data_IF_713197824918
#
_entry.id   IF_713197824918
#
_cell.length_a   1.000
_cell.length_b   1.000
_cell.length_c   1.000
_cell.angle_alpha   90.00
_cell.angle_beta   90.00
_cell.angle_gamma   90.00
#
_symmetry.space_group_name_H-M   'P 1'
#
loop_
_entity.id
_entity.type
_entity.pdbx_description
1 polymer ?
#
# COMPACT_ATOMS: atom_id res chain seq x y z
N UNK A 1 -34.77 -74.31 0.69
CA UNK A 1 -35.95 -73.53 0.13
C UNK A 1 -36.27 -72.46 0.57
N UNK A 2 -35.95 -71.93 -0.05
CA UNK A 2 -36.56 -70.69 -1.05
C UNK A 2 -36.96 -69.64 -0.60
N UNK A 3 -36.12 -68.51 -0.48
CA UNK A 3 -36.63 -66.74 -0.91
C UNK A 3 -37.75 -66.88 -2.00
N UNK A 4 -38.25 -66.05 -1.17
CA UNK A 4 -37.68 -64.24 -2.00
C UNK A 4 -38.58 -63.14 -1.59
N UNK A 5 -37.85 -62.63 -1.22
CA UNK A 5 -37.51 -60.72 -1.40
C UNK A 5 -38.77 -59.95 -1.39
N UNK A 6 -39.10 -59.08 -0.78
CA UNK A 6 -39.54 -57.39 -1.47
C UNK A 6 -38.53 -56.48 -1.02
N UNK A 7 -37.62 -55.96 -1.81
CA UNK A 7 -36.82 -54.75 -1.42
C UNK A 7 -37.94 -53.68 -1.22
N UNK A 8 -37.49 -52.69 -0.30
CA UNK A 8 -37.87 -51.54 -0.44
C UNK A 8 -36.57 -50.65 0.18
N UNK A 9 -36.80 -49.96 -1.19
CA UNK A 9 -35.81 -48.55 -1.35
C UNK A 9 -36.29 -47.68 -0.81
N UNK A 10 -35.91 -47.39 0.65
CA UNK A 10 -35.19 -45.87 1.57
C UNK A 10 -34.70 -45.01 1.01
N UNK A 11 -35.67 -43.97 0.12
CA UNK A 11 -35.31 -42.84 -0.39
C UNK A 11 -34.62 -41.77 1.14
N UNK A 12 -33.64 -41.78 1.20
CA UNK A 12 -33.06 -40.17 1.71
C UNK A 12 -33.56 -39.05 1.52
N UNK A 13 -34.97 -38.96 2.53
CA UNK A 13 -35.07 -37.51 2.15
C UNK A 13 -34.35 -36.58 3.01
N UNK A 14 -33.18 -36.27 2.06
CA UNK A 14 -32.55 -34.71 3.27
C UNK A 14 -33.52 -33.60 2.96
N UNK A 15 -34.16 -33.77 4.62
CA UNK A 15 -34.95 -32.25 5.02
C UNK A 15 -33.96 -31.23 5.04
N UNK A 16 -34.03 -30.05 3.99
CA UNK A 16 -33.64 -28.84 3.77
C UNK A 16 -34.29 -28.12 5.01
N UNK A 17 -33.57 -27.85 6.20
CA UNK A 17 -33.86 -26.67 7.67
C UNK A 17 -34.11 -25.40 6.49
N UNK A 18 -34.91 -24.64 5.92
CA UNK A 18 -35.24 -23.21 5.87
C UNK A 18 -35.02 -22.48 7.13
N UNK A 19 -34.01 -22.71 8.42
CA UNK A 19 -33.91 -21.47 8.50
C UNK A 19 -33.92 -19.70 8.61
N UNK A 20 -34.88 -19.33 8.44
CA UNK A 20 -34.99 -17.66 8.16
C UNK A 20 -34.76 -17.56 9.28
N UNK A 21 -33.71 -17.84 10.25
CA UNK A 21 -32.57 -16.55 11.06
C UNK A 21 -32.22 -15.38 10.58
N UNK A 22 -32.51 -14.55 10.80
CA UNK A 22 -31.60 -13.19 10.37
C UNK A 22 -30.43 -12.99 11.09
N UNK A 23 -29.48 -13.87 10.45
CA UNK A 23 -28.02 -13.73 11.53
C UNK A 23 -27.47 -12.21 10.37
N UNK A 24 -27.60 -11.17 10.91
CA UNK A 24 -26.71 -10.36 9.85
C UNK A 24 -25.07 -10.81 10.21
N UNK A 25 -25.02 -11.29 9.24
CA UNK A 25 -23.60 -11.95 9.17
C UNK A 25 -22.40 -11.15 8.26
N UNK A 26 -21.59 -10.74 8.68
CA UNK A 26 -20.50 -9.59 7.87
C UNK A 26 -19.88 -10.64 6.73
N UNK A 27 -20.03 -9.99 5.62
CA UNK A 27 -19.69 -10.97 3.78
C UNK A 27 -18.34 -11.30 3.95
N UNK A 28 -17.94 -12.38 3.82
CA UNK A 28 -16.40 -12.73 4.12
C UNK A 28 -16.10 -12.84 2.40
N UNK A 29 -14.69 -12.67 2.14
CA UNK A 29 -14.03 -12.78 0.50
C UNK A 29 -13.01 -13.16 0.73
N UNK A 30 -12.42 -14.82 0.37
CA UNK A 30 -10.97 -14.89 1.02
C UNK A 30 -10.68 -15.10 -0.84
N UNK A 31 -9.47 -14.37 -1.06
CA UNK A 31 -8.61 -14.50 -2.34
C UNK A 31 -7.13 -15.39 -2.13
N UNK A 32 -6.34 -15.48 -3.38
CA UNK A 32 -4.71 -16.19 -2.84
C UNK A 32 -4.20 -15.28 -2.11
N UNK A 33 -4.17 -13.77 -2.04
CA UNK A 33 -3.42 -12.71 -1.51
C UNK A 33 -4.25 -11.50 -0.53
N UNK A 34 -5.53 -11.91 -0.55
CA UNK A 34 -6.35 -10.86 0.58
C UNK A 34 -7.59 -11.65 1.31
N UNK A 35 -7.52 -11.31 2.28
CA UNK A 35 -9.01 -11.41 3.26
C UNK A 35 -9.71 -10.64 3.36
N UNK A 36 -11.24 -10.38 2.32
CA UNK A 36 -11.78 -9.11 2.99
C UNK A 36 -13.19 -9.46 3.62
N UNK A 37 -13.67 -8.45 4.65
CA UNK A 37 -14.70 -8.57 5.49
C UNK A 37 -15.51 -7.31 4.62
N UNK A 38 -16.48 -7.51 4.39
CA UNK A 38 -17.55 -6.53 3.61
C UNK A 38 -18.44 -6.04 5.11
N UNK A 39 -18.95 -4.79 5.18
CA UNK A 39 -20.55 -5.02 5.81
C UNK A 39 -21.70 -5.13 4.56
N UNK A 40 -23.08 -5.35 5.79
CA UNK A 40 -24.13 -5.31 5.04
C UNK A 40 -24.25 -4.29 4.14
N UNK A 41 -24.02 -3.17 4.16
CA UNK A 41 -23.95 -2.08 3.57
C UNK A 41 -22.97 -1.51 2.09
N UNK A 42 -22.21 -2.83 2.28
CA UNK A 42 -20.86 -2.49 1.12
C UNK A 42 -19.70 -1.66 1.70
N UNK A 43 -19.54 -1.58 2.34
CA UNK A 43 -18.50 -0.91 2.73
C UNK A 43 -17.25 -1.93 3.32
N UNK A 44 -16.19 -1.73 3.23
CA UNK A 44 -15.09 -2.77 3.36
C UNK A 44 -14.60 -2.48 5.01
N UNK A 45 -14.77 -3.00 5.63
CA UNK A 45 -15.08 -3.08 7.43
C UNK A 45 -13.22 -3.40 7.58
N UNK A 46 -12.90 -4.69 7.09
CA UNK A 46 -11.55 -5.21 7.37
C UNK A 46 -10.67 -5.87 5.93
N UNK A 47 -9.36 -5.63 5.67
CA UNK A 47 -8.81 -6.79 4.59
C UNK A 47 -7.18 -6.78 5.83
N UNK A 48 -6.97 -8.15 5.15
CA UNK A 48 -6.22 -8.91 5.50
C UNK A 48 -4.62 -9.05 4.27
N UNK A 49 -3.98 -8.65 4.02
CA UNK A 49 -2.87 -9.20 2.97
C UNK A 49 -2.06 -9.91 3.31
N UNK A 50 -1.81 -10.77 2.39
CA UNK A 50 -0.93 -11.59 2.46
C UNK A 50 0.48 -11.90 1.61
N UNK A 51 1.30 -12.37 1.86
CA UNK A 51 2.59 -12.54 0.82
C UNK A 51 3.26 -13.66 1.12
N UNK A 52 3.83 -14.52 0.00
CA UNK A 52 3.32 -14.69 -1.20
C UNK A 52 1.61 -14.96 -1.35
N UNK A 53 1.31 -15.50 -0.27
CA UNK A 53 -0.31 -15.83 -0.63
C UNK A 53 -0.53 -16.40 1.10
N UNK A 54 -1.85 -16.54 1.05
CA UNK A 54 -2.42 -16.55 2.03
C UNK A 54 -2.69 -18.02 2.54
N UNK A 55 -2.55 -18.80 2.00
CA UNK A 55 -2.48 -20.06 2.08
C UNK A 55 -0.67 -20.86 2.02
N UNK A 56 0.25 -19.92 2.01
CA UNK A 56 1.80 -20.51 2.09
C UNK A 56 2.24 -21.12 3.05
N UNK A 57 3.01 -21.88 3.52
CA UNK A 57 3.70 -22.24 4.70
C UNK A 57 4.47 -21.36 5.10
N UNK A 58 5.07 -20.41 4.91
CA UNK A 58 5.73 -19.20 5.07
C UNK A 58 5.08 -17.80 4.83
N UNK A 59 3.92 -17.14 5.31
CA UNK A 59 2.78 -16.10 4.83
C UNK A 59 3.53 -14.93 5.86
N UNK A 60 3.98 -13.98 5.14
CA UNK A 60 3.70 -12.30 5.77
C UNK A 60 2.43 -11.58 5.63
N UNK A 61 1.47 -11.23 6.69
CA UNK A 61 0.24 -10.61 6.98
C UNK A 61 0.40 -9.02 7.26
N UNK A 62 -0.47 -8.51 6.91
CA UNK A 62 -0.84 -6.99 7.38
C UNK A 62 -1.90 -6.94 6.96
N UNK A 63 -3.03 -6.47 8.37
CA UNK A 63 -4.47 -5.92 8.71
C UNK A 63 -4.10 -4.81 8.29
N UNK A 64 -5.33 -4.46 7.64
CA UNK A 64 -6.00 -2.85 7.25
C UNK A 64 -7.29 -2.89 7.97
N UNK A 65 -7.50 -1.80 8.67
CA UNK A 65 -9.13 -1.47 9.76
C UNK A 65 -9.03 -1.63 11.14
N UNK A 66 -10.21 -1.99 12.15
CA UNK A 66 -9.66 -2.14 13.23
C UNK A 66 -11.30 -1.95 13.31
N UNK A 67 -11.52 -0.86 14.23
CA UNK A 67 -12.57 -0.54 15.09
C UNK A 67 -13.81 0.05 13.99
N UNK A 68 -13.30 0.21 13.19
CA UNK A 68 -14.09 1.34 11.65
C UNK A 68 -13.51 0.58 10.32
N UNK A 69 -14.11 0.89 9.53
CA UNK A 69 -13.96 0.33 7.87
C UNK A 69 -13.07 0.90 7.50
N UNK A 70 -12.08 0.12 6.66
CA UNK A 70 -11.06 0.85 5.49
C UNK A 70 -11.77 1.61 5.00
N UNK A 71 -12.68 1.12 4.04
CA UNK A 71 -13.40 2.02 2.87
C UNK A 71 -14.81 2.27 3.47
N UNK A 72 -15.24 3.17 4.11
CA UNK A 72 -16.54 3.67 4.31
C UNK A 72 -16.98 4.86 3.20
N UNK A 73 -18.15 4.90 3.14
CA UNK A 73 -19.49 5.73 2.69
C UNK A 73 -19.78 6.67 3.56
N UNK A 74 -19.39 7.81 3.32
CA UNK A 74 -20.12 9.56 4.11
C UNK A 74 -21.63 8.98 4.08
N UNK A 75 -22.66 8.73 3.49
CA UNK A 75 -23.86 8.17 3.01
C UNK A 75 -23.94 7.12 3.06
N UNK A 76 -24.34 6.31 3.70
CA UNK A 76 -25.05 5.40 3.65
C UNK A 76 -26.48 4.96 3.16
N UNK A 77 -26.10 3.45 2.02
CA UNK A 77 -27.29 3.93 0.65
C UNK A 77 -28.37 2.88 0.57
N UNK A 78 -27.90 1.66 1.88
CA UNK A 78 -28.90 0.36 1.76
C UNK A 78 -29.45 0.62 3.40
N UNK A 79 -30.79 1.09 3.22
CA UNK A 79 -31.64 0.68 4.10
C UNK A 79 -32.29 -0.53 4.16
N UNK A 80 -32.14 -1.04 3.25
CA UNK A 80 -32.69 -3.05 3.05
C UNK A 80 -31.60 -3.23 2.26
N UNK A 81 -30.30 -4.10 2.78
CA UNK A 81 -29.84 -4.52 2.40
C UNK A 81 -29.55 -6.14 1.47
N UNK A 82 -30.05 -5.99 0.05
CA UNK A 82 -29.55 -6.82 -0.52
C UNK A 82 -28.23 -7.11 -1.20
N UNK A 83 -28.01 -8.18 -0.96
CA UNK A 83 -26.75 -9.00 -1.29
C UNK A 83 -26.42 -9.63 -2.66
N UNK A 84 -25.71 -9.40 -3.89
CA UNK A 84 -25.51 -10.24 -5.05
C UNK A 84 -24.33 -11.01 -5.24
N UNK A 85 -24.16 -11.73 -4.84
CA UNK A 85 -22.81 -13.09 -5.09
C UNK A 85 -22.46 -13.60 -6.66
N UNK A 86 -21.50 -13.00 -7.31
CA UNK A 86 -21.21 -13.96 -7.81
C UNK A 86 -19.54 -14.34 -8.05
N UNK A 87 -19.39 -15.72 -8.36
CA UNK A 87 -18.23 -15.95 -8.08
C UNK A 87 -17.95 -16.46 -9.74
N UNK A 88 -16.63 -16.84 -10.66
CA UNK A 88 -15.75 -16.71 -11.13
C UNK A 88 -14.55 -17.88 -11.01
N UNK A 89 -13.89 -18.26 -11.91
CA UNK A 89 -12.70 -18.55 -12.07
C UNK A 89 -11.20 -17.66 -11.10
N UNK A 90 -11.74 -16.42 -11.53
CA UNK A 90 -10.91 -15.41 -11.98
C UNK A 90 -11.30 -13.76 -10.42
N UNK A 91 -12.30 -13.90 -10.70
CA UNK A 91 -12.62 -12.76 -9.99
C UNK A 91 -14.29 -12.89 -8.97
N UNK A 92 -14.60 -12.45 -7.98
CA UNK A 92 -15.85 -12.32 -7.04
C UNK A 92 -15.83 -11.23 -7.05
N UNK A 93 -17.59 -11.33 -7.55
CA UNK A 93 -18.48 -9.73 -7.60
C UNK A 93 -19.17 -9.93 -6.84
N UNK A 94 -19.33 -8.72 -6.06
CA UNK A 94 -20.00 -8.51 -4.90
C UNK A 94 -21.77 -7.46 -5.18
N UNK A 95 -22.10 -7.49 -5.41
CA UNK A 95 -23.65 -6.79 -5.40
C UNK A 95 -24.28 -5.95 -4.33
N UNK A 96 -24.17 -4.68 -3.81
CA UNK A 96 -24.84 -4.74 -2.55
C UNK A 96 -25.97 -3.94 -3.31
N UNK A 97 -27.74 -3.51 -3.02
CA UNK A 97 -28.29 -2.88 -4.01
C UNK A 97 -28.94 -1.85 -2.53
N UNK A 98 -29.36 -0.79 -2.99
CA UNK A 98 -29.65 0.30 -2.61
C UNK A 98 -31.33 0.15 -2.21
N UNK A 99 -32.10 1.13 -1.52
CA UNK A 99 -33.04 0.48 -1.18
C UNK A 99 -34.46 0.42 -2.72
N UNK A 100 -34.45 1.03 -2.98
CA UNK A 100 -34.68 1.17 -4.81
C UNK A 100 -34.79 0.06 -5.54
N UNK A 101 -33.90 -0.65 -4.84
CA UNK A 101 -33.42 -1.95 -5.68
C UNK A 101 -32.17 -1.86 -7.14
N UNK A 102 -31.75 -0.71 -6.81
CA UNK A 102 -30.58 -0.37 -8.40
C UNK A 102 -29.70 -1.37 -7.37
N UNK A 103 -28.54 -1.05 -8.41
CA UNK A 103 -27.34 -1.55 -7.87
C UNK A 103 -26.87 0.19 -6.98
N UNK A 104 -25.99 0.15 -5.65
CA UNK A 104 -25.85 0.96 -5.14
C UNK A 104 -24.08 0.91 -5.08
N UNK A 105 -23.58 -0.22 -4.72
CA UNK A 105 -22.17 -0.51 -5.12
C UNK A 105 -21.68 -1.84 -5.65
N UNK A 106 -20.78 -2.13 -6.62
CA UNK A 106 -20.27 -2.85 -6.83
C UNK A 106 -18.83 -3.60 -7.06
N UNK A 107 -18.34 -4.67 -5.89
CA UNK A 107 -17.25 -4.94 -5.89
C UNK A 107 -16.69 -6.10 -7.15
N UNK A 108 -15.51 -5.86 -7.45
CA UNK A 108 -14.84 -6.28 -8.19
C UNK A 108 -13.64 -7.01 -7.43
N UNK A 109 -13.46 -8.56 -6.84
CA UNK A 109 -12.27 -8.82 -6.09
C UNK A 109 -11.88 -9.88 -7.20
N UNK A 110 -10.86 -9.73 -7.72
CA UNK A 110 -9.85 -10.40 -8.29
C UNK A 110 -9.34 -11.50 -7.14
N UNK A 111 -9.32 -12.97 -7.81
CA UNK A 111 -8.70 -14.05 -7.27
C UNK A 111 -7.38 -14.04 -6.72
N UNK A 112 -6.21 -13.36 -7.52
CA UNK A 112 -5.61 -13.14 -7.53
C UNK A 112 -4.87 -11.70 -7.15
N UNK A 113 -3.86 -10.81 -6.48
CA UNK A 113 -3.55 -9.92 -6.53
C UNK A 113 -4.25 -8.98 -5.52
N UNK A 114 -3.47 -8.30 -5.30
CA UNK A 114 -3.89 -6.57 -4.02
C UNK A 114 -4.89 -5.72 -4.13
N UNK A 115 -5.06 -5.93 -5.36
CA UNK A 115 -5.71 -4.86 -6.31
C UNK A 115 -7.52 -5.10 -6.14
N UNK A 116 -8.36 -4.39 -5.69
CA UNK A 116 -9.84 -4.40 -5.66
C UNK A 116 -10.29 -3.12 -6.52
N UNK A 117 -11.51 -3.56 -7.01
CA UNK A 117 -12.30 -2.32 -7.74
C UNK A 117 -13.41 -1.72 -7.15
N UNK A 118 -13.99 -1.09 -6.92
CA UNK A 118 -15.20 -0.71 -6.20
C UNK A 118 -16.16 0.73 -7.62
N UNK A 119 -16.98 0.07 -8.06
CA UNK A 119 -17.74 0.63 -8.45
C UNK A 119 -19.23 1.28 -8.13
N UNK A 120 -19.39 2.54 -8.08
CA UNK A 120 -20.57 3.35 -7.27
C UNK A 120 -21.55 3.55 -8.24
N UNK A 121 -22.71 3.49 -8.66
CA UNK A 121 -23.73 4.75 -8.97
C UNK A 121 -23.96 6.01 -9.00
N UNK A 122 -24.23 6.54 -7.58
CA UNK A 122 -24.17 7.62 -6.92
C UNK A 122 -22.70 7.76 -6.20
N UNK A 123 -21.84 8.41 -6.36
CA UNK A 123 -20.64 8.88 -5.29
C UNK A 123 -21.66 9.59 -4.05
N UNK A 124 -21.84 8.89 -3.19
CA UNK A 124 -21.27 9.21 -2.17
C UNK A 124 -19.94 9.49 -1.38
N UNK A 125 -19.74 10.37 -0.77
CA UNK A 125 -18.10 10.89 -0.63
C UNK A 125 -17.78 9.54 0.52
N UNK A 126 -16.38 9.35 0.25
CA UNK A 126 -15.92 8.10 0.60
C UNK A 126 -14.92 8.45 1.79
N UNK A 127 -14.44 7.50 2.23
CA UNK A 127 -13.56 7.51 3.86
C UNK A 127 -12.91 6.72 3.82
N UNK A 128 -11.42 6.67 3.36
CA UNK A 128 -10.17 5.96 3.18
C UNK A 128 -9.64 5.86 4.68
N UNK A 129 -9.61 4.70 5.53
CA UNK A 129 -8.93 5.12 6.71
C UNK A 129 -7.98 3.50 7.11
N UNK A 130 -6.89 3.82 7.70
CA UNK A 130 -5.92 2.61 8.10
C UNK A 130 -6.25 1.99 8.91
N UNK A 131 -7.21 2.55 9.84
CA UNK A 131 -7.31 1.61 11.38
C UNK A 131 -6.39 1.27 12.13
N UNK A 132 -6.60 1.56 13.34
CA UNK A 132 -5.93 0.63 14.21
C UNK A 132 -4.79 -0.50 14.02
N UNK A 133 -4.67 -1.40 13.37
CA UNK A 133 -4.29 -2.39 12.81
C UNK A 133 -3.25 -2.19 11.73
N UNK A 134 -3.34 -1.15 11.50
CA UNK A 134 -2.21 -0.45 10.29
C UNK A 134 -1.29 0.41 11.00
N UNK A 135 -1.39 0.41 12.55
CA UNK A 135 -0.34 1.24 12.88
C UNK A 135 0.59 0.75 13.26
N UNK A 136 1.95 1.11 12.74
CA UNK A 136 3.35 0.53 13.07
C UNK A 136 3.91 0.13 14.43
N UNK A 137 4.75 -0.70 14.56
CA UNK A 137 4.67 -1.65 16.07
C UNK A 137 5.60 -0.50 16.49
N UNK A 138 5.30 -0.59 18.15
CA UNK A 138 6.55 0.54 18.26
C UNK A 138 7.62 -0.58 18.44
N UNK A 139 8.35 0.92 17.68
CA UNK A 139 9.95 0.58 17.28
C UNK A 139 10.34 1.33 18.53
N UNK A 140 12.16 1.26 18.52
CA UNK A 140 13.30 2.17 19.43
C UNK A 140 14.29 2.53 18.35
N UNK A 141 14.68 3.83 18.76
CA UNK A 141 15.60 4.56 18.09
C UNK A 141 14.83 4.84 16.63
N UNK A 142 16.27 4.59 15.70
CA UNK A 142 15.89 4.64 14.37
C UNK A 142 14.92 3.86 13.69
N UNK A 143 14.21 2.87 14.53
CA UNK A 143 13.35 2.25 13.60
C UNK A 143 11.86 3.01 14.02
N UNK A 144 11.80 4.47 14.80
CA UNK A 144 10.86 4.98 14.90
C UNK A 144 10.62 6.12 13.94
N UNK A 145 12.06 6.09 12.99
CA UNK A 145 11.74 7.06 11.94
C UNK A 145 11.46 6.13 10.55
N UNK A 146 11.86 4.94 10.56
CA UNK A 146 11.66 4.60 9.14
C UNK A 146 10.21 3.62 9.20
N UNK A 147 9.47 3.39 10.66
CA UNK A 147 8.13 2.71 10.52
C UNK A 147 7.08 3.92 10.15
N UNK A 148 7.32 5.01 10.29
CA UNK A 148 6.11 5.84 10.57
C UNK A 148 5.10 5.62 8.97
N UNK A 149 3.85 6.10 9.77
CA UNK A 149 2.65 5.90 9.12
C UNK A 149 2.73 7.21 7.96
N UNK A 150 2.71 7.41 6.61
CA UNK A 150 2.99 8.63 5.65
C UNK A 150 1.33 8.48 5.02
N UNK A 151 1.25 9.50 4.90
CA UNK A 151 0.31 9.91 3.56
C UNK A 151 1.25 9.93 2.29
N UNK A 152 0.70 9.76 0.80
CA UNK A 152 1.52 9.62 -0.18
C UNK A 152 0.48 9.53 -1.05
N UNK A 153 0.71 10.12 -2.38
CA UNK A 153 0.45 10.47 -3.58
C UNK A 153 1.13 10.73 -5.03
N UNK A 154 0.42 10.46 -5.83
CA UNK A 154 1.16 10.48 -7.34
C UNK A 154 0.79 11.98 -8.27
N UNK A 155 2.08 12.85 -8.10
CA UNK A 155 2.32 13.96 -9.29
C UNK A 155 2.75 13.83 -10.43
N UNK A 156 2.51 14.27 -11.46
CA UNK A 156 3.81 14.77 -12.70
C UNK A 156 4.98 14.91 -11.84
N UNK A 157 5.33 15.42 -11.20
CA UNK A 157 6.76 15.36 -10.43
C UNK A 157 7.36 14.39 -9.91
N UNK A 158 6.33 13.12 -9.83
CA UNK A 158 6.53 12.01 -8.79
C UNK A 158 6.04 11.75 -7.78
N UNK A 159 6.08 10.85 -6.74
CA UNK A 159 5.45 10.77 -5.46
C UNK A 159 5.75 11.35 -4.44
N UNK A 160 4.45 11.94 -3.79
CA UNK A 160 4.48 13.32 -2.83
C UNK A 160 4.31 12.10 -1.83
N UNK A 161 4.33 12.85 -0.45
CA UNK A 161 3.75 12.31 0.72
C UNK A 161 4.24 13.29 1.74
N UNK A 162 3.21 12.98 3.02
CA UNK A 162 3.33 13.67 4.50
C UNK A 162 3.21 13.38 5.15
N UNK A 163 3.72 13.78 7.05
CA UNK A 163 3.49 12.95 7.52
C UNK A 163 1.91 13.56 8.93
N UNK A 164 1.66 12.62 9.56
CA UNK A 164 0.82 12.45 10.31
C UNK A 164 0.72 14.00 11.85
N UNK A 165 1.90 14.62 11.96
CA UNK A 165 2.23 15.12 12.99
C UNK A 165 2.25 16.38 13.06
N UNK A 166 1.65 16.75 12.13
CA UNK A 166 1.32 18.53 11.42
C UNK A 166 -0.10 19.00 11.70
N UNK A 167 -0.72 19.92 12.53
CA UNK A 167 -2.04 20.06 12.14
C UNK A 167 -2.19 20.65 11.15
N UNK A 168 -2.46 20.15 9.74
CA UNK A 168 -2.78 20.27 8.62
C UNK A 168 -3.47 19.76 8.12
N UNK A 169 -4.32 20.60 6.78
CA UNK A 169 -5.23 19.70 6.43
C UNK A 169 -5.10 19.94 4.67
N UNK A 170 -4.45 18.97 4.42
CA UNK A 170 -3.97 19.38 2.80
C UNK A 170 -5.19 18.77 1.61
N UNK A 171 -5.54 19.58 0.77
CA UNK A 171 -6.71 19.39 -0.38
C UNK A 171 -5.79 18.70 -1.55
N UNK A 172 -6.24 17.87 -2.29
CA UNK A 172 -5.51 17.14 -3.37
C UNK A 172 -6.77 17.04 -4.43
N UNK A 173 -6.22 17.23 -6.13
CA UNK A 173 -7.47 17.06 -6.70
C UNK A 173 -6.10 15.82 -7.66
N UNK A 174 -6.43 14.82 -7.41
CA UNK A 174 -6.16 13.91 -8.70
C UNK A 174 -6.72 12.60 -9.16
N UNK A 175 -6.57 12.24 -10.18
CA UNK A 175 -6.89 10.78 -10.67
C UNK A 175 -6.19 9.65 -10.54
N UNK A 176 -4.87 9.91 -9.84
CA UNK A 176 -3.90 9.48 -10.21
C UNK A 176 -3.67 8.56 -8.42
N UNK A 177 -3.12 7.65 -8.42
CA UNK A 177 -2.64 6.77 -7.10
C UNK A 177 -2.83 8.10 -5.66
N UNK A 178 -3.31 7.76 -4.70
CA UNK A 178 -3.19 8.41 -3.01
C UNK A 178 -3.58 7.56 -1.74
N UNK A 179 -2.78 7.60 -1.08
CA UNK A 179 -3.30 6.95 0.32
C UNK A 179 -2.65 7.23 1.35
N UNK A 180 -2.10 5.98 2.15
CA UNK A 180 -1.27 5.49 3.04
C UNK A 180 -0.41 4.71 2.87
N UNK A 181 0.90 4.90 3.31
CA UNK A 181 2.17 3.68 3.61
C UNK A 181 2.56 3.99 4.86
N UNK A 182 3.02 2.42 4.80
CA UNK A 182 4.29 2.01 6.03
C UNK A 182 5.58 1.85 4.92
N UNK A 183 6.64 0.79 5.68
CA UNK A 183 7.85 0.95 5.28
C UNK A 183 7.57 0.08 4.11
N UNK A 184 6.69 -1.39 4.36
CA UNK A 184 6.49 -2.56 3.61
C UNK A 184 5.11 -2.86 3.13
N UNK A 185 3.88 -1.85 3.49
CA UNK A 185 2.63 -1.84 2.99
C UNK A 185 1.80 -0.98 2.65
N UNK A 186 0.97 -1.18 1.95
CA UNK A 186 0.41 0.41 1.32
C UNK A 186 -1.11 0.37 1.01
N UNK A 187 -2.11 1.22 1.45
CA UNK A 187 -3.20 1.27 1.25
C UNK A 187 -3.54 2.78 0.51
N UNK A 188 -3.79 2.25 -1.14
CA UNK A 188 -3.76 3.11 -2.07
C UNK A 188 -5.02 3.24 -2.51
N UNK A 189 -5.60 4.46 -3.10
CA UNK A 189 -6.97 4.76 -3.79
C UNK A 189 -6.33 5.37 -5.46
N UNK A 190 -6.90 4.94 -6.65
CA UNK A 190 -6.81 5.80 -7.51
C UNK A 190 -8.67 5.50 -8.44
N UNK A 191 -9.29 6.46 -8.62
CA UNK A 191 -10.09 6.56 -9.27
C UNK A 191 -9.91 6.80 -11.34
N UNK A 192 -10.80 6.77 -11.75
CA UNK A 192 -11.02 6.70 -13.15
C UNK A 192 -11.10 7.95 -13.94
N UNK A 193 -11.59 9.35 -12.79
CA UNK A 193 -11.36 10.52 -12.95
C UNK A 193 -11.17 11.74 -11.83
N UNK A 194 -10.91 12.68 -11.41
CA UNK A 194 -10.26 12.99 -11.01
C UNK A 194 -10.90 13.19 -9.33
N UNK A 195 -10.75 12.81 -8.32
CA UNK A 195 -11.37 13.39 -6.98
C UNK A 195 -10.06 14.06 -6.51
N UNK A 196 -11.70 14.82 -5.41
CA UNK A 196 -11.29 15.64 -4.10
C UNK A 196 -10.78 14.95 -3.34
N UNK A 197 -9.23 14.91 -2.29
CA UNK A 197 -8.88 13.61 -1.26
C UNK A 197 -8.83 15.52 -0.21
N UNK A 198 -8.97 15.09 0.64
CA UNK A 198 -8.69 15.89 1.90
C UNK A 198 -8.49 14.88 2.74
N UNK A 199 -6.67 15.33 3.14
CA UNK A 199 -6.12 14.86 3.80
C UNK A 199 -6.34 15.40 5.22
N UNK A 200 -6.13 14.59 6.52
CA UNK A 200 -6.80 15.55 7.77
C UNK A 200 -5.19 15.01 8.69
N UNK A 201 -4.63 15.64 8.84
CA UNK A 201 -3.03 15.46 10.15
C UNK A 201 -3.38 16.21 10.89
N UNK A 202 -3.37 16.08 12.36
CA UNK A 202 -3.45 16.37 13.65
C UNK A 202 -2.34 15.71 14.48
N UNK A 203 -1.69 16.81 15.71
CA UNK A 203 -1.10 16.41 16.36
C UNK A 203 -0.91 15.20 17.20
N UNK A 204 -0.53 13.79 17.43
CA UNK A 204 -0.51 12.60 17.93
C UNK A 204 -1.64 12.08 17.44
N UNK A 205 -2.14 12.58 16.32
CA UNK A 205 -2.56 11.31 14.92
C UNK A 205 -1.74 9.91 14.98
N UNK A 206 -2.70 8.85 15.08
CA UNK A 206 -1.78 7.72 14.58
C UNK A 206 -2.29 7.22 13.72
N UNK A 207 -3.72 7.59 13.35
CA UNK A 207 -4.33 7.10 12.15
C UNK A 207 -4.43 8.09 10.74
N UNK A 208 -4.31 7.35 9.78
CA UNK A 208 -4.34 8.38 8.50
C UNK A 208 -5.91 8.16 8.71
N UNK A 209 -6.89 8.95 7.91
CA UNK A 209 -8.12 9.08 7.14
C UNK A 209 -8.12 10.69 6.24
N UNK A 210 -8.52 9.86 5.01
CA UNK A 210 -8.45 10.61 3.77
C UNK A 210 -10.09 10.67 3.43
N UNK A 211 -11.22 11.81 3.33
CA UNK A 211 -12.20 12.13 2.78
C UNK A 211 -11.64 12.53 1.54
N UNK A 212 -12.63 11.39 0.18
CA UNK A 212 -12.58 11.90 -1.00
C UNK A 212 -14.26 12.04 -1.45
N UNK A 213 -14.04 13.05 -2.15
CA UNK A 213 -15.27 13.83 -2.78
C UNK A 213 -15.10 13.35 -4.81
N UNK A 214 -16.35 13.05 -5.37
CA UNK A 214 -16.10 13.32 -6.70
C UNK A 214 -17.20 14.83 -7.04
N UNK A 215 -15.90 15.62 -7.99
CA UNK A 215 -16.57 17.03 -8.05
C UNK A 215 -17.69 16.95 -8.91
N UNK A 216 -17.73 15.51 -10.13
CA UNK A 216 -18.43 15.42 -11.37
C UNK A 216 -19.67 13.99 -10.57
N UNK A 217 -20.66 14.17 -11.22
CA UNK A 217 -22.27 13.82 -11.00
C UNK A 217 -21.72 12.06 -11.99
N UNK A 218 -22.65 10.81 -11.29
CA UNK A 218 -22.31 10.14 -12.18
C UNK A 218 -21.62 8.61 -11.56
N UNK A 219 -21.58 7.65 -12.40
CA UNK A 219 -20.74 6.43 -11.82
C UNK A 219 -19.67 6.55 -11.52
N UNK A 220 -18.95 6.53 -10.19
CA UNK A 220 -17.56 6.59 -10.02
C UNK A 220 -16.56 4.98 -10.03
N UNK A 221 -15.77 4.31 -10.64
CA UNK A 221 -14.72 3.83 -10.62
C UNK A 221 -13.71 4.05 -9.91
N UNK A 222 -13.84 3.08 -8.88
CA UNK A 222 -12.58 3.40 -7.74
C UNK A 222 -11.62 2.18 -7.60
N UNK A 223 -9.85 2.05 -7.85
CA UNK A 223 -9.28 0.66 -8.08
C UNK A 223 -8.51 1.16 -6.35
N UNK A 224 -8.89 -0.01 -5.42
CA UNK A 224 -8.02 0.41 -4.42
C UNK A 224 -6.77 -0.84 -3.98
N UNK A 225 -5.66 -0.34 -4.20
CA UNK A 225 -4.57 -1.67 -3.58
C UNK A 225 -4.37 -1.54 -2.07
N UNK A 226 -4.36 -3.14 -1.79
CA UNK A 226 -4.21 -2.85 -0.22
C UNK A 226 -3.02 -3.91 0.01
N UNK A 227 -1.40 -3.63 -0.09
CA UNK A 227 -0.44 -4.57 -0.42
C UNK A 227 0.35 -4.46 -0.06
N UNK A 228 1.79 -5.51 -0.25
CA UNK A 228 3.23 -5.08 0.24
C UNK A 228 3.84 -4.08 -0.71
N UNK A 229 4.82 -3.14 -0.07
CA UNK A 229 5.65 -2.30 -1.45
C UNK A 229 6.69 -2.61 -1.98
N UNK A 230 6.24 -3.65 -2.98
CA UNK A 230 7.38 -4.73 -3.65
C UNK A 230 7.17 -4.23 -5.33
N UNK A 231 8.05 -4.90 -6.36
CA UNK A 231 8.19 -3.88 -7.38
C UNK A 231 7.07 -5.15 -7.96
N UNK A 232 7.15 -6.56 -7.76
CA UNK A 232 6.37 -7.26 -8.79
C UNK A 232 4.67 -7.20 -8.40
N UNK A 233 4.44 -6.61 -7.05
CA UNK A 233 2.82 -6.43 -6.65
C UNK A 233 2.71 -4.81 -6.99
N UNK A 234 3.06 -4.14 -7.06
CA UNK A 234 3.07 -2.63 -7.42
C UNK A 234 2.89 -2.98 -9.02
N UNK A 235 3.71 -3.10 -9.79
CA UNK A 235 3.63 -3.48 -11.13
C UNK A 235 2.19 -4.14 -11.56
N UNK A 236 1.94 -5.11 -10.48
CA UNK A 236 0.54 -5.67 -11.30
C UNK A 236 -1.08 -4.96 -10.94
N UNK A 237 -0.67 -3.67 -10.15
CA UNK A 237 -1.78 -2.96 -9.96
C UNK A 237 -1.33 -1.98 -10.73
N UNK A 238 -0.39 -1.07 -10.87
CA UNK A 238 -0.10 -0.45 -12.10
C UNK A 238 1.46 -0.43 -12.02
N UNK A 239 2.03 0.24 -13.56
CA UNK A 239 3.47 -0.10 -13.61
C UNK A 239 3.98 1.56 -12.89
N UNK A 240 3.20 2.65 -12.67
CA UNK A 240 3.60 3.70 -12.25
C UNK A 240 4.12 3.63 -11.13
N UNK A 241 2.89 2.70 -10.16
CA UNK A 241 3.13 2.72 -8.90
C UNK A 241 4.73 1.75 -8.11
N UNK A 242 4.96 1.58 -8.83
CA UNK A 242 6.87 1.20 -8.60
C UNK A 242 7.38 2.35 -8.08
N UNK A 243 7.33 3.16 -8.64
CA UNK A 243 7.87 4.19 -7.78
C UNK A 243 7.85 4.77 -6.65
N UNK A 244 7.03 4.17 -5.76
CA UNK A 244 6.47 3.94 -4.17
C UNK A 244 7.27 3.87 -3.74
N UNK A 245 8.15 2.52 -4.19
CA UNK A 245 9.57 2.25 -3.45
C UNK A 245 10.36 3.11 -3.11
N UNK A 246 10.79 4.14 -4.19
CA UNK A 246 11.84 4.93 -3.90
C UNK A 246 11.11 6.40 -3.27
N UNK A 247 9.82 6.60 -2.92
CA UNK A 247 9.21 7.70 -2.74
C UNK A 247 9.75 8.50 -1.66
N UNK A 248 10.48 7.57 -0.63
CA UNK A 248 10.83 8.01 0.75
C UNK A 248 12.77 8.55 0.57
N UNK A 249 13.37 8.57 -0.30
CA UNK A 249 14.85 8.61 -0.88
C UNK A 249 14.31 10.01 -1.38
N UNK A 250 15.48 10.59 -0.87
CA UNK A 250 15.78 12.95 -1.48
C UNK A 250 15.98 11.65 -2.98
N UNK A 251 15.76 12.81 -3.48
CA UNK A 251 16.06 12.43 -5.51
C UNK A 251 17.46 11.87 -6.08
N UNK A 252 18.57 12.26 -5.84
CA UNK A 252 19.57 11.94 -6.11
C UNK A 252 20.26 10.67 -5.70
N UNK A 253 19.49 10.10 -4.31
CA UNK A 253 19.37 8.59 -4.19
C UNK A 253 18.92 7.74 -4.51
N UNK A 254 17.49 8.51 -4.71
CA UNK A 254 16.38 7.96 -5.88
C UNK A 254 16.73 7.34 -6.89
N UNK A 255 17.31 7.88 -7.96
CA UNK A 255 18.19 7.58 -9.42
C UNK A 255 19.21 6.68 -9.17
N UNK A 256 20.37 6.72 -7.90
CA UNK A 256 21.08 6.22 -7.67
C UNK A 256 20.35 4.16 -7.39
N UNK A 257 19.48 4.30 -6.31
CA UNK A 257 18.81 3.07 -6.12
C UNK A 257 18.21 2.15 -7.21
N UNK A 258 17.22 3.20 -7.53
CA UNK A 258 16.91 2.48 -9.36
C UNK A 258 17.94 2.20 -9.82
N UNK A 259 19.13 3.04 -10.42
CA UNK A 259 20.28 2.18 -11.04
C UNK A 259 20.94 1.00 -10.69
N UNK A 260 20.97 0.99 -8.82
CA UNK A 260 21.85 -0.30 -8.59
C UNK A 260 20.82 -1.56 -9.04
N UNK A 261 19.05 -1.41 -8.65
CA UNK A 261 18.43 -2.24 -8.95
C UNK A 261 18.47 -2.20 -10.44
N UNK A 262 17.89 -1.80 -10.99
CA UNK A 262 18.21 -2.18 -12.77
C UNK A 262 19.31 -2.93 -12.84
N UNK A 263 20.70 -2.40 -12.38
CA UNK A 263 21.72 -3.18 -12.34
C UNK A 263 21.65 -4.81 -11.87
N UNK A 264 20.99 -5.04 -10.70
CA UNK A 264 21.05 -6.20 -10.05
C UNK A 264 20.38 -7.16 -11.01
N UNK A 265 19.02 -6.50 -10.98
CA UNK A 265 18.16 -7.62 -12.40
C UNK A 265 18.77 -7.44 -13.30
N UNK A 266 19.70 -6.91 -13.91
CA UNK A 266 20.38 -7.52 -15.56
C UNK A 266 21.42 -8.27 -14.84
N UNK A 267 22.03 -8.39 -13.61
CA UNK A 267 23.06 -9.37 -12.74
C UNK A 267 22.36 -10.66 -12.97
N UNK A 268 21.14 -10.37 -12.01
CA UNK A 268 20.44 -12.01 -11.75
C UNK A 268 19.63 -12.83 -13.38
N UNK A 269 19.55 -11.82 -14.55
CA UNK A 269 19.26 -12.30 -15.67
C UNK A 269 20.20 -13.40 -16.02
N UNK A 270 20.89 -12.97 -15.53
CA UNK A 270 22.28 -13.70 -16.66
C UNK A 270 22.83 -14.40 -15.46
N UNK A 271 22.81 -14.50 -14.13
CA UNK A 271 23.24 -15.85 -13.02
C UNK A 271 21.84 -15.50 -12.20
N UNK A 272 21.42 -16.43 -12.11
CA UNK A 272 19.93 -16.53 -11.17
C UNK A 272 19.89 -17.37 -10.27
N UNK A 273 20.97 -16.46 -9.18
CA UNK A 273 21.77 -17.15 -8.10
C UNK A 273 22.25 -15.81 -7.08
N UNK A 274 21.12 -15.20 -6.60
CA UNK A 274 21.21 -14.49 -5.41
C UNK A 274 22.69 -13.96 -5.00
N UNK A 275 23.17 -15.05 -4.23
CA UNK A 275 23.91 -14.51 -3.46
C UNK A 275 25.68 -14.28 -4.79
N UNK A 276 25.63 -14.84 -6.24
CA UNK A 276 26.40 -14.49 -7.11
C UNK A 276 26.19 -13.00 -7.45
N UNK A 277 25.14 -13.07 -7.87
CA UNK A 277 24.44 -11.47 -8.32
C UNK A 277 24.71 -10.46 -7.19
N UNK A 278 25.00 -10.34 -6.11
CA UNK A 278 25.29 -9.57 -5.28
C UNK A 278 26.36 -9.58 -5.07
N UNK A 279 27.16 -10.42 -5.64
CA UNK A 279 29.07 -10.60 -5.00
C UNK A 279 29.66 -9.41 -6.77
N UNK A 280 28.48 -10.21 -7.58
CA UNK A 280 29.15 -9.09 -9.14
C UNK A 280 28.27 -7.91 -9.29
N UNK A 281 27.66 -7.45 -8.97
CA UNK A 281 27.20 -5.88 -7.83
C UNK A 281 28.49 -4.82 -7.34
N UNK A 282 28.79 -5.76 -6.34
CA UNK A 282 29.65 -5.21 -5.30
C UNK A 282 31.18 -5.21 -6.67
N UNK A 283 31.20 -5.83 -6.84
CA UNK A 283 32.35 -5.61 -8.15
C UNK A 283 32.00 -4.26 -9.19
N UNK A 284 30.88 -4.38 -10.17
CA UNK A 284 30.52 -3.24 -10.63
C UNK A 284 30.55 -2.13 -9.68
N UNK A 285 29.60 -2.49 -8.73
CA UNK A 285 30.09 -0.79 -7.83
C UNK A 285 31.23 0.03 -7.77
N UNK A 286 32.31 -0.89 -7.30
CA UNK A 286 33.50 -0.60 -7.28
C UNK A 286 34.61 -0.52 -8.74
N UNK A 287 34.28 -1.07 -9.64
CA UNK A 287 34.27 -0.13 -10.89
C UNK A 287 33.80 1.05 -10.98
N UNK A 288 32.48 1.21 -10.78
CA UNK A 288 31.77 2.68 -11.09
C UNK A 288 32.23 3.58 -10.32
N UNK A 289 33.03 3.34 -9.21
CA UNK A 289 33.02 4.03 -8.19
C UNK A 289 34.76 4.77 -8.06
N UNK A 290 35.59 4.04 -8.98
CA UNK A 290 36.77 4.80 -8.90
C UNK A 290 37.25 5.62 -9.60
N UNK A 291 36.25 6.55 -10.34
CA UNK A 291 36.14 7.93 -10.74
C UNK A 291 36.50 8.51 -9.80
N UNK A 292 35.13 8.54 -9.20
CA UNK A 292 34.96 9.23 -7.74
C UNK A 292 35.76 9.23 -6.71
N UNK A 293 36.55 7.74 -6.56
CA UNK A 293 37.56 8.26 -5.41
C UNK A 293 38.78 8.76 -5.91
N UNK A 294 39.18 8.82 -7.18
CA UNK A 294 40.42 9.48 -7.55
C UNK A 294 40.03 10.82 -7.58
N UNK A 295 38.95 11.74 -7.82
CA UNK A 295 38.59 12.87 -7.65
C UNK A 295 38.89 13.47 -6.27
N UNK A 296 37.80 12.30 -5.19
CA UNK A 296 38.21 12.65 -3.90
C UNK A 296 39.22 13.17 -3.20
N UNK A 297 40.41 11.67 -3.78
CA UNK A 297 41.49 11.54 -3.13
C UNK A 297 42.26 13.37 -3.50
N UNK A 298 41.83 13.26 -4.80
CA UNK A 298 42.24 14.99 -5.13
C UNK A 298 42.46 16.20 -4.46
N UNK A 299 41.14 16.22 -4.37
CA UNK A 299 40.31 17.28 -3.45
C UNK A 299 41.03 17.03 -1.73
N UNK A 300 41.21 15.93 -1.25
CA UNK A 300 41.56 15.95 0.23
C UNK A 300 43.09 16.25 -0.21
N UNK A 301 44.03 15.91 -1.49
CA UNK A 301 45.61 16.22 -1.19
C UNK A 301 45.28 17.93 -1.49
N UNK A 302 44.28 18.54 -2.04
CA UNK A 302 44.46 19.72 -2.34
C UNK A 302 44.02 20.48 -1.22
N UNK A 303 43.13 19.86 -0.31
CA UNK A 303 42.97 20.34 1.42
C UNK A 303 44.16 20.41 1.82
N UNK A 304 44.59 19.25 2.28
CA UNK A 304 46.08 19.27 3.31
C UNK A 304 46.98 20.14 2.16
N UNK A 305 47.47 20.25 1.61
CA UNK A 305 47.76 21.14 1.09
C UNK A 305 48.16 23.03 1.41
N UNK A 306 46.96 22.79 1.43
CA UNK A 306 46.50 24.63 1.54
C UNK A 306 46.01 24.46 2.86
N UNK A 307 45.98 23.84 3.95
CA UNK A 307 46.13 24.22 5.30
C UNK A 307 47.61 24.01 5.84
N UNK A 308 48.28 22.86 5.07
CA UNK A 308 50.02 22.92 5.23
C UNK A 308 50.79 24.65 5.11
N UNK A 309 49.93 24.92 4.21
CA UNK A 309 50.52 26.37 3.85
C UNK A 309 49.57 27.63 4.81
N UNK A 310 48.24 27.59 5.34
CA UNK A 310 48.03 28.21 6.01
C UNK A 310 48.45 28.24 7.20
N UNK A 311 48.46 26.70 7.77
CA UNK A 311 48.92 26.22 9.38
C UNK A 311 49.63 27.53 9.80
N UNK A 312 51.53 27.85 9.49
CA UNK A 312 52.03 28.87 9.93
C UNK A 312 51.63 30.23 10.19
N UNK A 313 50.62 30.50 9.30
CA UNK A 313 50.00 31.86 9.27
C UNK A 313 49.00 31.98 10.38
N UNK A 314 48.02 30.93 10.23
CA UNK A 314 47.35 30.68 11.33
C UNK A 314 48.00 30.85 12.87
N UNK A 315 49.07 30.15 12.88
CA UNK A 315 49.50 29.78 14.83
C UNK A 315 50.42 31.68 14.81
N UNK A 316 50.44 32.48 13.82
CA UNK A 316 50.64 33.42 13.85
C UNK A 316 50.11 34.66 14.10
N UNK A 317 48.97 34.29 13.59
CA UNK A 317 47.73 35.35 13.98
C UNK A 317 47.00 35.02 15.86
N UNK A 318 47.04 33.16 16.00
CA UNK A 318 46.89 32.95 17.14
C UNK A 318 48.10 33.93 18.62
N UNK A 319 48.90 33.37 18.37
CA UNK A 319 49.90 33.73 18.95
C UNK A 319 49.78 35.59 19.46
N UNK A 320 49.32 36.29 18.19
CA UNK A 320 49.23 37.47 18.40
C UNK A 320 48.16 37.98 18.96
N UNK A 321 47.44 37.03 18.81
CA UNK A 321 46.15 37.05 19.57
C UNK A 321 45.87 36.23 20.53
N UNK A 322 46.74 35.93 21.13
CA UNK A 322 46.90 34.60 22.53
C UNK A 322 46.84 35.73 23.47
N UNK A 323 45.72 36.66 24.58
CA UNK A 323 46.12 37.26 25.48
C UNK A 323 45.12 38.42 25.51
N UNK A 324 44.22 39.33 24.01
CA UNK A 324 43.02 39.89 24.11
C UNK A 324 42.11 39.26 24.87
N UNK A 325 41.43 39.32 25.90
CA UNK A 325 40.73 38.85 26.74
C UNK A 325 40.07 39.55 28.19
#
# INVERSE_FOLDING_TARGET
MTRPTRARCCWVLALVLLGSGRATADTEVMTESLQLTFSETGTLKSAVACLPACDAQTTRTRRFGGTGDVLGFERSTARQPRLERLETELETVLTFYGADGTPGSVWHIPRQGWTIRLRLEEPAGLRLRSGEAFRPPPSAGFGTLLERLRYTWQSEDGVGGAELDAEETTRLTSANWFGFRLRFWAALMAADRPLVAELQSAPQQQEAEIRVASPDAGPLLVRVYLGPVESASLASADAELTELMYASLWYPLRLICRGLYLLLDAIYALVPHWGAAIMLLSLAVGFLMRPLTRIADRLQDEVHRTEARLAPELQEIKRRFKGEA
#
